data_IF_297039075744
#
_entry.id   IF_297039075744
#
_cell.length_a   1.000
_cell.length_b   1.000
_cell.length_c   1.000
_cell.angle_alpha   90.00
_cell.angle_beta   90.00
_cell.angle_gamma   90.00
#
_symmetry.space_group_name_H-M   'P 1'
#
loop_
_entity.id
_entity.type
_entity.pdbx_description
1 polymer ?
#
# COMPACT_ATOMS: atom_id res chain seq x y z
N UNK A 1 13.53 6.78 11.90
CA UNK A 1 12.77 5.46 11.91
C UNK A 1 12.15 5.21 10.36
N UNK A 2 12.33 3.77 9.37
CA UNK A 2 12.05 3.39 8.44
C UNK A 2 10.88 2.81 8.08
N UNK A 3 10.46 2.96 7.25
CA UNK A 3 9.37 1.68 6.72
C UNK A 3 8.78 1.90 5.36
N UNK A 4 9.81 0.95 5.02
CA UNK A 4 9.50 0.65 3.55
C UNK A 4 8.24 -0.39 3.01
N UNK A 5 7.46 -0.96 3.94
CA UNK A 5 6.75 -1.81 3.93
C UNK A 5 5.57 -1.88 4.06
N UNK A 6 4.85 -0.41 4.25
CA UNK A 6 3.57 0.04 4.44
C UNK A 6 2.53 -0.23 3.66
N UNK A 7 2.92 -0.09 2.36
CA UNK A 7 2.23 -0.08 1.01
C UNK A 7 2.11 1.31 0.50
N UNK A 8 0.89 1.62 0.25
CA UNK A 8 0.83 2.83 -0.96
C UNK A 8 1.42 3.77 -0.13
N UNK A 9 1.29 4.02 1.02
CA UNK A 9 1.77 5.34 1.34
C UNK A 9 3.43 4.89 2.45
N UNK A 10 4.19 4.30 2.02
CA UNK A 10 5.31 3.41 2.48
C UNK A 10 5.51 5.05 2.56
N UNK A 11 6.73 5.17 3.48
CA UNK A 11 7.86 6.42 3.71
C UNK A 11 8.97 6.45 2.75
N UNK A 12 9.39 7.69 1.70
CA UNK A 12 10.10 7.44 0.41
C UNK A 12 11.45 8.35 1.13
N UNK A 13 11.54 8.55 2.49
CA UNK A 13 13.08 9.06 3.49
C UNK A 13 12.43 8.28 4.73
N UNK A 14 13.52 8.65 5.29
CA UNK A 14 13.67 8.08 6.82
C UNK A 14 13.23 9.48 7.40
N UNK A 15 12.43 9.32 8.57
CA UNK A 15 11.92 10.38 9.80
C UNK A 15 12.98 10.29 10.55
N UNK A 16 13.25 11.21 11.22
CA UNK A 16 14.08 11.73 12.83
C UNK A 16 12.92 11.10 13.89
N UNK A 17 13.27 10.57 14.48
CA UNK A 17 12.46 10.28 15.41
C UNK A 17 11.78 11.39 16.62
N UNK A 18 11.35 12.43 15.72
CA UNK A 18 11.02 13.30 16.76
C UNK A 18 9.77 13.92 16.50
N UNK A 19 9.18 14.07 17.55
CA UNK A 19 7.42 14.20 17.97
C UNK A 19 6.83 15.29 17.25
N UNK A 20 5.64 15.75 16.70
CA UNK A 20 4.93 16.67 16.46
C UNK A 20 5.22 17.68 15.37
N UNK A 21 6.37 17.14 15.26
CA UNK A 21 7.42 18.12 14.07
C UNK A 21 7.12 17.55 12.56
N UNK A 22 6.95 18.26 11.59
CA UNK A 22 5.96 18.30 10.95
C UNK A 22 8.03 17.75 9.93
N UNK A 23 7.70 16.36 9.02
CA UNK A 23 8.67 16.17 8.83
C UNK A 23 8.22 16.19 6.76
N UNK A 24 9.43 16.69 6.43
CA UNK A 24 9.01 16.65 4.40
C UNK A 24 10.08 15.37 4.05
N UNK A 25 9.24 14.83 3.08
CA UNK A 25 9.38 13.91 2.28
C UNK A 25 9.68 14.03 0.86
N UNK A 26 10.53 13.18 -0.07
CA UNK A 26 9.85 13.49 -1.43
C UNK A 26 8.81 13.47 -2.09
N UNK A 27 7.53 13.08 -1.27
CA UNK A 27 6.42 12.50 -1.78
C UNK A 27 5.77 13.75 -0.11
N UNK A 28 4.94 13.06 0.36
CA UNK A 28 3.86 13.42 1.37
C UNK A 28 4.60 14.23 3.18
N UNK A 29 4.34 15.14 3.39
CA UNK A 29 4.78 15.49 4.99
C UNK A 29 4.39 14.68 5.43
N UNK A 30 5.35 13.96 6.82
CA UNK A 30 5.26 13.10 7.47
C UNK A 30 5.13 13.69 9.01
N UNK A 31 4.23 13.06 10.33
CA UNK A 31 4.59 13.32 11.64
C UNK A 31 4.47 11.98 12.33
N UNK A 32 5.14 12.51 13.69
CA UNK A 32 5.07 11.59 14.48
C UNK A 32 4.41 12.00 15.96
N UNK A 33 2.93 11.60 16.61
CA UNK A 33 2.53 12.12 17.77
C UNK A 33 2.71 10.87 18.42
N UNK A 34 2.73 10.95 20.19
CA UNK A 34 2.43 10.44 21.31
C UNK A 34 1.26 10.40 21.50
N UNK A 35 0.57 9.72 22.11
CA UNK A 35 -1.34 9.77 22.62
C UNK A 35 -1.19 8.51 23.14
N UNK A 36 -1.38 8.54 24.76
CA UNK A 36 -1.84 7.54 25.42
C UNK A 36 -1.22 6.61 25.60
N UNK A 37 0.23 6.74 25.62
CA UNK A 37 1.42 5.73 25.82
C UNK A 37 2.22 5.15 24.50
N UNK A 38 1.12 5.83 23.30
CA UNK A 38 1.40 5.05 21.43
C UNK A 38 2.11 6.40 20.63
N UNK A 39 2.70 5.77 19.95
CA UNK A 39 3.06 6.80 18.63
C UNK A 39 2.11 6.02 17.58
N UNK A 40 1.86 7.12 16.43
CA UNK A 40 1.11 7.33 15.79
C UNK A 40 2.10 8.08 14.54
N UNK A 41 2.35 7.17 13.46
CA UNK A 41 2.59 8.16 12.03
C UNK A 41 1.48 8.30 11.45
N UNK A 42 1.43 10.00 11.15
CA UNK A 42 0.48 10.62 10.47
C UNK A 42 1.28 11.05 9.20
N UNK A 43 0.15 11.13 8.26
CA UNK A 43 0.33 11.56 6.65
C UNK A 43 -0.28 12.46 6.56
N UNK A 44 0.06 13.42 5.74
CA UNK A 44 -0.59 15.08 5.12
C UNK A 44 -1.06 14.44 3.64
N UNK A 45 -2.20 13.89 3.53
CA UNK A 45 -2.63 13.71 2.28
C UNK A 45 -4.24 15.28 2.04
N UNK A 46 -4.33 15.41 1.10
CA UNK A 46 -5.15 16.41 0.58
C UNK A 46 -5.73 17.51 2.08
N UNK A 47 -4.18 17.80 2.45
CA UNK A 47 -4.35 18.54 3.56
C UNK A 47 -4.93 18.32 4.88
N UNK A 48 -5.13 17.31 5.00
CA UNK A 48 -5.65 16.39 6.21
C UNK A 48 -4.85 15.46 6.92
N UNK A 49 -4.15 15.58 8.30
CA UNK A 49 -4.03 14.74 8.46
C UNK A 49 -3.86 12.92 9.32
N UNK A 50 -3.61 12.41 8.09
CA UNK A 50 -4.55 10.83 8.35
C UNK A 50 -3.51 10.26 8.76
N UNK A 51 -3.90 8.96 9.83
CA UNK A 51 -2.94 8.21 10.47
C UNK A 51 -2.56 7.12 9.58
N UNK A 52 -1.57 6.62 9.76
CA UNK A 52 -1.73 5.01 8.98
C UNK A 52 -1.26 4.30 9.79
N UNK A 53 -0.32 4.14 10.99
CA UNK A 53 -0.55 3.13 11.99
C UNK A 53 -0.01 3.70 13.32
N UNK A 54 -0.23 3.00 14.09
CA UNK A 54 0.01 3.16 15.46
C UNK A 54 1.24 2.28 15.99
N UNK A 55 1.77 2.66 17.27
CA UNK A 55 3.10 1.58 17.33
C UNK A 55 3.42 1.86 19.18
N UNK A 56 4.55 0.96 19.10
CA UNK A 56 5.73 1.25 20.56
C UNK A 56 6.65 0.96 19.87
N UNK A 57 7.12 1.04 21.16
CA UNK A 57 8.67 1.32 21.13
C UNK A 57 9.61 -0.49 21.75
N UNK A 58 8.91 -1.15 21.97
CA UNK A 58 8.73 -2.58 22.30
C UNK A 58 9.62 -3.06 20.93
N UNK A 59 10.32 -3.86 21.15
CA UNK A 59 11.22 -4.95 20.39
C UNK A 59 10.17 -6.04 20.01
N UNK A 60 10.11 -6.29 18.46
CA UNK A 60 9.39 -7.45 17.77
C UNK A 60 10.34 -8.11 17.35
N UNK A 61 10.54 -9.48 17.48
CA UNK A 61 11.57 -10.89 17.30
C UNK A 61 10.57 -11.43 15.45
N UNK A 62 11.37 -11.99 15.54
CA UNK A 62 11.48 -12.79 14.39
C UNK A 62 10.04 -13.87 14.38
N UNK A 63 10.00 -14.46 15.68
CA UNK A 63 8.92 -15.33 15.74
C UNK A 63 7.66 -14.18 15.96
N UNK A 64 6.88 -12.92 16.77
CA UNK A 64 6.34 -12.23 16.25
C UNK A 64 5.91 -11.99 14.91
N UNK A 65 6.60 -11.68 14.01
CA UNK A 65 6.73 -11.89 12.43
C UNK A 65 6.04 -12.50 11.77
N UNK A 66 6.52 -14.14 11.83
CA UNK A 66 6.02 -15.57 11.43
C UNK A 66 3.97 -15.72 11.71
N UNK A 67 4.08 -15.29 13.00
CA UNK A 67 2.55 -15.38 13.45
C UNK A 67 1.99 -14.47 13.10
N UNK A 68 2.74 -13.24 12.76
CA UNK A 68 1.53 -12.16 12.33
C UNK A 68 1.53 -12.36 10.48
N UNK A 69 2.74 -12.82 10.01
CA UNK A 69 2.67 -13.39 8.52
C UNK A 69 1.63 -14.27 7.86
N UNK A 70 1.31 -15.56 8.80
CA UNK A 70 1.18 -16.65 8.54
C UNK A 70 -0.40 -16.27 8.79
N UNK A 71 -1.34 -15.39 9.42
CA UNK A 71 -2.82 -14.82 9.86
C UNK A 71 -2.97 -13.87 8.83
N UNK A 72 -1.90 -12.98 8.09
CA UNK A 72 -2.23 -11.93 6.48
C UNK A 72 -2.11 -12.59 5.80
N UNK A 73 -1.13 -13.88 5.43
CA UNK A 73 -1.32 -14.57 4.23
C UNK A 73 -1.85 -15.88 4.19
N UNK A 74 -2.59 -16.39 5.42
CA UNK A 74 -3.60 -17.28 5.21
C UNK A 74 -5.00 -17.74 5.63
N UNK A 75 -4.97 -16.79 6.73
CA UNK A 75 -6.20 -16.49 7.64
C UNK A 75 -6.96 -16.25 6.29
N UNK A 76 -8.26 -16.87 6.26
CA UNK A 76 -9.73 -16.49 5.23
C UNK A 76 -10.15 -14.94 5.31
N UNK A 77 -10.68 -14.44 6.35
CA UNK A 77 -10.62 -13.30 6.76
C UNK A 77 -9.62 -12.17 6.64
N UNK A 78 -8.61 -12.43 6.04
CA UNK A 78 -7.60 -11.95 5.46
C UNK A 78 -7.41 -10.94 4.25
N UNK A 79 -7.28 -9.87 4.21
CA UNK A 79 -7.77 -9.35 2.80
C UNK A 79 -6.87 -9.55 2.02
N UNK A 80 -5.10 -9.61 2.33
CA UNK A 80 -4.80 -9.80 1.18
C UNK A 80 -4.61 -10.80 0.96
N UNK A 81 -5.59 -11.45 1.12
CA UNK A 81 -5.90 -13.24 0.61
C UNK A 81 -6.85 -13.16 -0.45
N UNK A 82 -7.69 -12.52 -0.46
CA UNK A 82 -8.71 -12.07 -1.34
C UNK A 82 -8.90 -11.05 -2.54
N UNK A 83 -8.03 -10.31 -1.90
CA UNK A 83 -7.92 -8.96 -3.23
C UNK A 83 -6.06 -9.04 -3.69
N UNK A 84 -6.52 -8.30 -5.04
CA UNK A 84 -4.90 -7.69 -5.43
C UNK A 84 -4.48 -6.05 -4.91
N UNK A 85 -3.49 -6.21 -4.68
CA UNK A 85 -3.71 -4.96 -3.82
C UNK A 85 -1.72 -5.00 -4.15
N UNK A 86 -1.49 -4.10 -4.55
CA UNK A 86 -0.23 -3.73 -4.66
C UNK A 86 0.07 -1.67 -5.03
N UNK A 87 1.40 -1.76 -4.79
CA UNK A 87 1.84 -0.19 -4.45
C UNK A 87 3.32 -0.29 -4.96
N UNK A 88 3.58 0.56 -5.50
CA UNK A 88 5.06 1.18 -5.47
C UNK A 88 4.88 2.95 -5.77
N UNK A 89 6.28 3.43 -5.10
CA UNK A 89 6.98 4.90 -4.97
C UNK A 89 7.68 5.29 -6.37
N UNK A 90 6.71 5.96 -7.12
CA UNK A 90 8.17 6.46 -8.30
C UNK A 90 8.39 7.94 -8.14
N UNK A 91 9.23 8.72 -9.23
CA UNK A 91 10.07 9.86 -8.63
C UNK A 91 8.96 10.87 -8.26
N UNK A 92 8.16 11.38 -8.90
CA UNK A 92 6.71 12.71 -8.42
C UNK A 92 5.30 11.47 -8.50
N UNK A 93 4.96 10.63 -8.34
CA UNK A 93 4.42 9.82 -8.08
C UNK A 93 3.49 8.83 -6.96
N UNK A 94 3.08 8.17 -6.90
CA UNK A 94 2.29 7.30 -6.08
C UNK A 94 1.72 5.86 -7.23
N UNK A 95 1.76 4.73 -7.50
CA UNK A 95 1.25 4.35 -8.14
C UNK A 95 0.54 2.98 -6.75
N UNK A 96 -1.02 2.92 -7.03
CA UNK A 96 -1.73 1.90 -6.59
C UNK A 96 -2.56 0.99 -7.37
N UNK A 97 -2.57 -0.49 -6.72
CA UNK A 97 -3.82 -1.18 -7.76
C UNK A 97 -4.46 -1.80 -6.71
N UNK A 98 -5.77 -1.18 -6.51
CA UNK A 98 -6.78 -2.05 -5.66
C UNK A 98 -8.06 -3.02 -6.88
N UNK A 99 -7.48 -4.46 -6.56
CA UNK A 99 -8.08 -5.11 -7.57
C UNK A 99 -7.94 -4.78 -9.49
N UNK A 100 -9.14 -4.22 -10.01
CA UNK A 100 -9.06 -3.72 -11.04
C UNK A 100 -9.17 -2.01 -11.03
N UNK A 101 -8.95 -1.10 -10.10
CA UNK A 101 -9.11 -0.14 -9.69
C UNK A 101 -7.80 0.68 -9.76
N UNK A 102 -6.94 0.98 -10.80
CA UNK A 102 -5.89 1.97 -10.64
C UNK A 102 -5.38 3.08 -10.47
N UNK A 103 -4.81 3.84 -9.37
CA UNK A 103 -4.66 4.84 -9.49
C UNK A 103 -3.32 5.50 -8.87
N UNK A 104 -3.14 6.26 -9.46
CA UNK A 104 -1.80 7.45 -10.04
C UNK A 104 -1.85 8.40 -8.83
N UNK A 105 -1.16 8.38 -8.13
CA UNK A 105 -1.10 9.72 -7.02
C UNK A 105 0.26 10.51 -7.00
N UNK A 106 -0.40 11.80 -8.08
CA UNK A 106 0.60 12.78 -8.03
C UNK A 106 1.12 13.41 -6.98
N UNK A 107 2.89 13.70 -6.61
CA UNK A 107 2.86 14.65 -5.72
C UNK A 107 1.91 15.88 -5.50
N UNK A 108 2.27 16.85 -6.00
CA UNK A 108 1.96 18.01 -6.57
C UNK A 108 0.44 17.81 -7.63
N UNK A 109 -0.69 16.99 -7.59
CA UNK A 109 -1.53 17.34 -8.31
C UNK A 109 -3.15 16.38 -7.48
N UNK A 110 -3.50 16.00 -8.69
CA UNK A 110 -4.74 15.66 -8.37
C UNK A 110 -4.99 13.57 -8.65
N UNK A 111 -4.96 12.91 -8.22
CA UNK A 111 -4.87 11.42 -8.31
C UNK A 111 -5.44 11.16 -9.66
N UNK A 112 -4.80 10.70 -10.43
CA UNK A 112 -5.51 10.13 -12.13
C UNK A 112 -5.65 8.22 -11.69
N UNK A 113 -7.38 8.26 -11.70
CA UNK A 113 -7.94 6.64 -11.67
C UNK A 113 -8.20 6.51 -12.92
N UNK A 114 -7.64 5.38 -12.60
CA UNK A 114 -8.95 4.37 -13.78
C UNK A 114 -9.64 2.51 -13.45
N UNK A 115 -10.15 2.25 -14.07
CA UNK A 115 -10.41 0.52 -14.07
C UNK A 115 -10.08 0.33 -15.36
N UNK A 116 -9.24 -1.29 -14.57
CA UNK A 116 -8.66 -1.62 -16.16
C UNK A 116 -9.80 -3.35 -16.19
N UNK A 117 -9.82 -3.03 -18.07
CA UNK A 117 -10.75 -3.25 -18.41
C UNK A 117 -10.58 -5.03 -19.42
N UNK A 118 -9.43 -5.93 -18.81
CA UNK A 118 -9.07 -7.07 -18.24
C UNK A 118 -8.21 -7.86 -17.56
N UNK A 119 -7.95 -8.95 -17.47
CA UNK A 119 -7.56 -9.80 -16.74
C UNK A 119 -5.48 -9.48 -17.06
N UNK A 120 -5.92 -9.27 -18.82
CA UNK A 120 -4.58 -9.24 -19.48
C UNK A 120 -4.19 -8.18 -18.77
N UNK A 121 -5.15 -7.03 -18.95
CA UNK A 121 -4.33 -5.70 -18.88
C UNK A 121 -3.57 -5.07 -17.34
N UNK A 122 -4.56 -6.32 -16.45
CA UNK A 122 -4.17 -6.25 -15.20
C UNK A 122 -2.46 -6.97 -14.92
N UNK A 123 -2.23 -7.95 -15.55
CA UNK A 123 -0.93 -8.47 -15.76
C UNK A 123 0.38 -7.68 -16.54
N UNK A 124 -0.45 -6.88 -17.65
CA UNK A 124 0.54 -5.52 -17.91
C UNK A 124 1.13 -4.27 -16.80
N UNK A 125 0.17 -4.00 -16.43
CA UNK A 125 -0.06 -3.34 -15.34
C UNK A 125 1.16 -3.30 -14.59
N UNK A 126 0.88 -4.87 -13.64
CA UNK A 126 1.73 -5.48 -12.39
C UNK A 126 3.23 -5.36 -13.37
N UNK A 127 3.04 -5.70 -14.62
CA UNK A 127 4.89 -5.99 -15.38
C UNK A 127 5.66 -4.41 -15.69
N UNK A 128 4.58 -3.90 -16.25
CA UNK A 128 5.21 -2.63 -16.97
C UNK A 128 5.48 -1.43 -15.76
N UNK A 129 4.14 -1.24 -15.32
CA UNK A 129 3.75 0.09 -14.17
C UNK A 129 4.52 -0.56 -12.57
N UNK A 130 4.38 -1.92 -12.30
CA UNK A 130 4.98 -2.13 -10.98
C UNK A 130 6.11 -3.07 -11.05
N UNK A 131 6.60 -3.30 -12.15
CA UNK A 131 7.72 -3.69 -12.10
C UNK A 131 7.85 -5.17 -11.84
N UNK A 132 6.47 -5.86 -11.36
CA UNK A 132 6.31 -7.27 -11.08
C UNK A 132 6.65 -8.40 -12.04
N UNK A 133 6.80 -9.97 -11.92
CA UNK A 133 6.61 -10.41 -12.65
C UNK A 133 5.69 -11.95 -11.94
N UNK A 134 4.66 -11.56 -12.11
CA UNK A 134 3.24 -12.73 -11.92
C UNK A 134 4.10 -14.15 -12.20
N UNK A 135 3.53 -15.04 -11.17
CA UNK A 135 3.77 -16.32 -11.53
C UNK A 135 2.98 -16.98 -12.57
N UNK A 136 3.22 -17.42 -13.72
CA UNK A 136 2.46 -18.26 -14.92
C UNK A 136 1.84 -19.63 -14.48
N UNK A 137 0.68 -19.66 -13.69
CA UNK A 137 0.35 -20.16 -12.85
C UNK A 137 -1.62 -20.38 -13.45
N UNK A 138 -2.27 -21.67 -13.76
CA UNK A 138 -3.70 -21.40 -13.43
C UNK A 138 -3.71 -20.86 -12.67
N UNK A 139 -3.96 -21.41 -11.54
CA UNK A 139 -4.50 -20.76 -10.17
C UNK A 139 -4.02 -19.19 -10.14
N UNK A 140 -3.06 -18.52 -10.72
CA UNK A 140 -3.29 -16.97 -10.77
C UNK A 140 -4.13 -16.52 -12.14
N UNK A 141 -4.43 -17.67 -13.24
CA UNK A 141 -5.18 -16.95 -14.25
C UNK A 141 -6.55 -17.11 -13.93
N UNK A 142 -6.92 -18.12 -13.01
CA UNK A 142 -8.55 -18.13 -12.37
C UNK A 142 -8.53 -17.28 -11.33
N UNK A 143 -7.66 -16.78 -11.01
CA UNK A 143 -8.09 -15.66 -9.95
C UNK A 143 -8.32 -14.33 -10.20
N UNK A 144 -7.45 -14.29 -11.52
CA UNK A 144 -7.31 -12.38 -12.15
C UNK A 144 -8.59 -12.56 -13.29
N UNK A 145 -9.24 -13.26 -13.26
CA UNK A 145 -10.41 -13.63 -14.04
C UNK A 145 -11.45 -13.30 -13.26
N UNK A 146 -12.00 -14.24 -11.83
CA UNK A 146 -12.89 -14.23 -10.88
C UNK A 146 -13.10 -12.96 -10.28
N UNK A 147 -11.77 -12.43 -9.95
CA UNK A 147 -11.22 -10.87 -9.12
C UNK A 147 -11.99 -9.48 -10.68
N UNK A 148 -11.50 -10.08 -11.60
CA UNK A 148 -12.09 -8.72 -12.21
C UNK A 148 -13.30 -9.02 -12.92
N UNK A 149 -14.42 -10.21 -12.79
CA UNK A 149 -15.95 -10.53 -12.49
C UNK A 149 -16.50 -9.58 -11.22
N UNK A 150 -15.94 -9.72 -10.54
CA UNK A 150 -16.40 -9.60 -9.16
C UNK A 150 -16.00 -8.11 -9.16
N UNK A 151 -14.83 -7.13 -9.95
CA UNK A 151 -14.66 -5.89 -8.80
C UNK A 151 -14.43 -4.80 -10.45
N UNK A 152 -15.02 -5.66 -11.92
CA UNK A 152 -15.65 -4.48 -12.66
C UNK A 152 -16.49 -3.35 -12.32
N UNK A 153 -16.26 -2.17 -12.60
CA UNK A 153 -17.71 -0.99 -12.46
C UNK A 153 -18.56 -1.70 -13.34
N UNK A 154 -19.78 -1.86 -12.83
CA UNK A 154 -21.24 -2.00 -13.12
C UNK A 154 -21.32 -0.68 -14.42
N UNK A 155 -21.63 -1.22 -15.44
CA UNK A 155 -21.87 -0.67 -16.82
C UNK A 155 -23.51 0.17 -16.87
#
# INVERSE_FOLDING_TARGET
MCDVGFGGQSLSAPLEFKLNDIQETPHEDYKIIRKNGCYFLKCSIKNEWKTMYKFTLNTSYMVDYKVANWYTSTHPDSHFKNKLIVARAGEDCRYALDNTRFTVHLVKGESKERYLDSPEEIKEVLKNIFHLKPPQTRKLELFLRQLYEETRPNN
#
